data_IF_727266400714
#
_entry.id   IF_727266400714
#
_cell.length_a   1.000
_cell.length_b   1.000
_cell.length_c   1.000
_cell.angle_alpha   90.00
_cell.angle_beta   90.00
_cell.angle_gamma   90.00
#
_symmetry.space_group_name_H-M   'P 1'
#
loop_
_entity.id
_entity.type
_entity.pdbx_description
1 polymer ?
#
# COMPACT_ATOMS: atom_id res chain seq x y z
N UNK A 1 -49.26 -47.65 -33.16
CA UNK A 1 -47.98 -47.13 -32.83
C UNK A 1 -47.78 -45.59 -33.93
N UNK A 2 -47.94 -44.69 -32.84
CA UNK A 2 -47.19 -43.55 -33.63
C UNK A 2 -45.72 -42.83 -32.94
N UNK A 3 -44.72 -42.40 -33.80
CA UNK A 3 -43.64 -41.67 -33.44
C UNK A 3 -43.44 -40.96 -32.32
N UNK A 4 -42.08 -40.93 -31.69
CA UNK A 4 -42.42 -39.89 -30.77
C UNK A 4 -40.78 -39.00 -31.46
N UNK A 5 -41.42 -37.89 -31.71
CA UNK A 5 -40.31 -36.47 -32.51
C UNK A 5 -40.00 -36.10 -31.28
N UNK A 6 -38.40 -35.69 -31.21
CA UNK A 6 -37.79 -35.61 -30.19
C UNK A 6 -37.98 -33.91 -29.87
N UNK A 7 -38.14 -33.31 -28.52
CA UNK A 7 -37.77 -32.13 -28.17
C UNK A 7 -36.44 -31.90 -27.87
N UNK A 8 -36.02 -31.23 -28.90
CA UNK A 8 -34.51 -30.58 -28.87
C UNK A 8 -34.71 -29.26 -27.34
N UNK A 9 -34.62 -29.65 -26.00
CA UNK A 9 -34.81 -28.64 -25.06
C UNK A 9 -33.06 -27.54 -24.94
N UNK A 10 -33.19 -27.12 -25.77
CA UNK A 10 -31.75 -26.24 -25.75
C UNK A 10 -31.64 -25.24 -24.50
N UNK A 11 -31.30 -25.69 -23.54
CA UNK A 11 -31.24 -25.53 -22.32
C UNK A 11 -30.38 -24.14 -22.53
N UNK A 12 -30.86 -22.37 -22.36
CA UNK A 12 -30.21 -21.48 -22.63
C UNK A 12 -29.58 -21.05 -21.30
N UNK A 13 -28.98 -21.19 -20.56
CA UNK A 13 -27.82 -20.70 -19.72
C UNK A 13 -28.27 -19.24 -19.57
N UNK A 14 -29.01 -18.65 -19.06
CA UNK A 14 -28.47 -17.41 -18.69
C UNK A 14 -27.57 -17.38 -17.38
N UNK A 15 -26.41 -16.61 -17.94
CA UNK A 15 -25.53 -16.08 -17.45
C UNK A 15 -25.76 -15.04 -16.27
N UNK A 16 -26.12 -15.13 -15.32
CA UNK A 16 -26.97 -14.11 -14.85
C UNK A 16 -25.82 -13.00 -14.31
N UNK A 17 -25.87 -11.74 -15.28
CA UNK A 17 -24.53 -10.59 -15.11
C UNK A 17 -24.64 -10.42 -12.96
N UNK A 18 -23.64 -10.68 -12.71
CA UNK A 18 -23.23 -10.57 -11.42
C UNK A 18 -24.04 -9.01 -11.02
N UNK A 19 -24.96 -9.34 -9.81
CA UNK A 19 -25.62 -7.97 -9.18
C UNK A 19 -24.62 -7.16 -8.94
N UNK A 20 -24.88 -6.13 -9.04
CA UNK A 20 -24.19 -4.69 -8.87
C UNK A 20 -24.25 -4.85 -7.39
N UNK A 21 -23.70 -4.85 -6.54
CA UNK A 21 -23.53 -5.30 -5.12
C UNK A 21 -23.52 -3.30 -5.14
N UNK A 22 -24.69 -2.49 -4.82
CA UNK A 22 -24.97 -1.00 -4.55
C UNK A 22 -23.56 -1.02 -3.60
N UNK A 23 -22.51 -0.29 -3.55
CA UNK A 23 -21.61 -0.29 -2.52
C UNK A 23 -22.25 0.84 -1.75
N UNK A 24 -22.43 0.10 -0.36
CA UNK A 24 -23.24 1.06 0.14
C UNK A 24 -21.88 1.49 0.85
N UNK A 25 -21.44 2.78 0.72
CA UNK A 25 -20.18 3.66 1.27
C UNK A 25 -20.11 3.69 3.08
N UNK A 26 -19.53 2.91 3.41
CA UNK A 26 -19.12 2.76 4.83
C UNK A 26 -19.16 4.32 5.49
N UNK A 27 -19.79 5.25 5.12
CA UNK A 27 -19.78 6.60 5.80
C UNK A 27 -19.77 6.69 7.43
N UNK A 28 -19.18 7.21 7.83
CA UNK A 28 -19.46 7.13 8.96
C UNK A 28 -20.52 7.60 9.76
N UNK A 29 -21.36 7.32 10.19
CA UNK A 29 -22.77 8.08 11.03
C UNK A 29 -22.79 8.51 12.52
N UNK A 30 -23.57 9.74 12.47
CA UNK A 30 -23.14 10.78 13.22
C UNK A 30 -23.61 10.00 14.59
N UNK A 31 -24.58 8.90 14.95
CA UNK A 31 -24.97 8.26 16.15
C UNK A 31 -23.78 7.01 16.61
N UNK A 32 -23.26 6.80 15.26
CA UNK A 32 -21.64 5.69 15.64
C UNK A 32 -20.98 6.95 16.20
N UNK A 33 -20.40 7.94 15.83
CA UNK A 33 -19.75 9.10 16.64
C UNK A 33 -19.86 9.18 18.30
N UNK A 34 -21.19 8.93 18.14
CA UNK A 34 -21.97 9.37 19.34
C UNK A 34 -21.49 8.69 20.46
N UNK A 35 -22.16 7.18 20.15
CA UNK A 35 -21.70 6.08 20.76
C UNK A 35 -20.09 5.79 21.24
N UNK A 36 -19.40 5.86 20.38
CA UNK A 36 -17.96 6.14 20.40
C UNK A 36 -17.24 6.65 21.94
N UNK A 37 -17.98 7.66 22.03
CA UNK A 37 -17.63 9.05 22.36
C UNK A 37 -16.70 9.86 21.43
N UNK A 38 -16.52 10.10 20.80
CA UNK A 38 -15.70 11.36 19.79
C UNK A 38 -16.28 12.21 19.96
N UNK A 39 -16.92 12.82 19.91
CA UNK A 39 -17.28 14.28 20.74
C UNK A 39 -16.55 14.82 21.90
N UNK A 40 -16.02 14.02 23.04
CA UNK A 40 -15.88 14.48 24.22
C UNK A 40 -14.02 15.16 23.76
N UNK A 41 -13.61 16.31 24.03
CA UNK A 41 -12.54 16.48 23.89
C UNK A 41 -11.52 17.04 25.30
N UNK A 42 -10.64 17.30 25.55
CA UNK A 42 -9.77 17.72 26.64
C UNK A 42 -10.41 18.67 27.25
N UNK A 43 -10.10 18.74 28.77
CA UNK A 43 -10.30 19.88 29.67
C UNK A 43 -10.38 21.37 29.39
N UNK A 44 -10.38 22.14 29.65
CA UNK A 44 -10.87 23.30 29.22
C UNK A 44 -9.37 24.03 29.35
N UNK A 45 -8.66 23.91 29.98
CA UNK A 45 -7.77 23.92 30.74
C UNK A 45 -6.39 23.88 29.78
N UNK A 46 -6.76 22.93 28.73
CA UNK A 46 -5.64 22.18 28.07
C UNK A 46 -5.99 22.55 26.97
N UNK A 47 -6.97 23.65 26.09
CA UNK A 47 -7.31 23.44 24.70
C UNK A 47 -6.16 24.76 23.16
N UNK A 48 -6.48 24.29 22.37
CA UNK A 48 -5.35 25.16 21.70
C UNK A 48 -7.09 26.35 21.12
N UNK A 49 -6.67 28.07 20.54
CA UNK A 49 -7.14 28.33 20.20
C UNK A 49 -7.66 28.34 19.13
N UNK A 50 -6.81 27.30 18.15
CA UNK A 50 -6.86 27.51 17.03
C UNK A 50 -7.87 26.40 16.76
N UNK A 51 -8.29 25.50 17.55
CA UNK A 51 -9.58 24.38 17.46
C UNK A 51 -11.08 25.11 17.46
N UNK A 52 -10.87 26.41 18.13
CA UNK A 52 -12.26 27.26 18.36
C UNK A 52 -13.14 26.79 17.63
N UNK A 53 -12.99 26.72 16.24
CA UNK A 53 -13.74 26.62 15.05
C UNK A 53 -14.45 25.01 14.54
N UNK A 54 -13.79 23.96 15.48
CA UNK A 54 -14.01 22.76 15.57
C UNK A 54 -15.17 22.25 16.89
N UNK A 55 -14.80 23.53 17.63
CA UNK A 55 -15.67 23.04 19.45
C UNK A 55 -17.54 23.58 19.06
N UNK A 56 -18.51 22.65 19.53
CA UNK A 56 -19.58 23.11 19.80
C UNK A 56 -19.82 23.77 20.73
N UNK A 57 -19.15 23.75 22.07
CA UNK A 57 -19.50 24.45 23.47
C UNK A 57 -18.40 23.58 24.45
N UNK A 58 -18.90 24.12 25.64
CA UNK A 58 -17.75 23.56 27.02
C UNK A 58 -19.17 22.87 28.03
N UNK A 59 -19.07 21.68 28.80
CA UNK A 59 -19.92 21.04 29.61
C UNK A 59 -18.71 20.13 30.16
N UNK A 60 -19.33 20.73 31.78
CA UNK A 60 -18.43 20.14 32.88
C UNK A 60 -16.78 20.25 33.07
N UNK A 61 -16.50 21.70 32.25
CA UNK A 61 -15.40 22.00 32.09
C UNK A 61 -14.10 20.93 30.98
N UNK A 62 -15.10 20.20 30.31
CA UNK A 62 -14.40 19.43 29.22
C UNK A 62 -14.94 20.25 28.01
N UNK A 63 -14.54 20.18 26.96
CA UNK A 63 -15.13 20.88 25.40
C UNK A 63 -15.74 19.56 24.84
N UNK A 64 -16.45 20.34 24.18
CA UNK A 64 -17.10 19.10 23.24
C UNK A 64 -16.95 19.68 21.62
N UNK A 65 -16.59 18.67 21.26
CA UNK A 65 -16.36 18.60 19.43
C UNK A 65 -18.10 18.44 18.89
N UNK A 66 -17.42 19.51 17.65
CA UNK A 66 -18.88 19.55 16.58
C UNK A 66 -18.47 18.18 15.44
N UNK A 67 -19.71 17.06 15.89
CA UNK A 67 -20.08 15.76 15.35
C UNK A 67 -20.19 16.37 13.88
N UNK A 68 -21.09 17.63 13.44
CA UNK A 68 -21.47 17.62 12.15
C UNK A 68 -20.26 17.74 11.22
N UNK A 69 -19.68 19.08 11.70
CA UNK A 69 -18.13 19.27 11.15
C UNK A 69 -17.26 18.05 11.38
N UNK A 70 -17.36 16.67 11.66
CA UNK A 70 -16.48 15.97 11.89
C UNK A 70 -16.45 14.62 10.64
N UNK A 71 -18.15 14.19 10.29
CA UNK A 71 -18.60 13.58 9.31
C UNK A 71 -18.29 14.42 8.24
N UNK A 72 -18.83 16.15 8.00
CA UNK A 72 -18.07 16.27 6.54
C UNK A 72 -16.46 16.18 6.20
N UNK A 73 -15.89 16.28 7.12
CA UNK A 73 -14.15 16.30 6.88
C UNK A 73 -13.85 14.80 6.89
N UNK A 74 -14.81 13.82 7.50
CA UNK A 74 -14.11 12.50 7.44
C UNK A 74 -14.60 11.81 6.06
N UNK A 75 -15.65 12.00 5.45
CA UNK A 75 -15.76 12.38 3.98
C UNK A 75 -14.72 12.65 3.01
N UNK A 76 -14.43 13.71 3.06
CA UNK A 76 -13.17 14.48 2.55
C UNK A 76 -11.83 13.58 2.36
N UNK A 77 -11.92 13.13 3.74
CA UNK A 77 -10.42 12.24 4.29
C UNK A 77 -10.65 11.01 3.77
N UNK A 78 -11.97 10.29 3.69
CA UNK A 78 -12.39 8.95 3.01
C UNK A 78 -11.78 8.92 1.58
N UNK A 79 -12.54 10.02 0.77
CA UNK A 79 -12.17 10.22 -0.50
C UNK A 79 -10.86 9.71 -0.83
N UNK A 80 -10.05 10.98 -0.16
CA UNK A 80 -8.94 11.06 -0.42
C UNK A 80 -7.83 9.84 -0.68
N UNK A 81 -8.47 9.17 0.70
CA UNK A 81 -7.17 7.74 1.35
C UNK A 81 -7.79 6.84 -0.17
N UNK A 82 -9.12 6.36 -0.58
CA UNK A 82 -9.28 5.38 -1.48
C UNK A 82 -8.80 6.33 -2.92
N UNK A 83 -8.59 6.97 -3.22
CA UNK A 83 -7.74 8.03 -4.28
C UNK A 83 -6.36 7.95 -4.39
N UNK A 84 -5.87 7.80 -3.04
CA UNK A 84 -4.49 7.32 -2.73
C UNK A 84 -4.33 6.12 -3.24
N UNK A 85 -4.75 5.10 -2.28
CA UNK A 85 -4.71 3.66 -2.71
C UNK A 85 -5.02 3.19 -3.85
N UNK A 86 -5.84 3.93 -4.25
CA UNK A 86 -6.45 3.68 -5.81
C UNK A 86 -5.19 4.12 -6.91
N UNK A 87 -4.16 5.07 -6.47
CA UNK A 87 -2.99 4.89 -7.22
C UNK A 87 -1.68 4.50 -7.08
N UNK A 88 -1.72 3.20 -6.23
CA UNK A 88 -0.64 2.37 -6.15
C UNK A 88 -0.16 2.74 -4.98
N UNK A 89 -0.38 4.06 -4.29
CA UNK A 89 0.68 3.99 -3.14
C UNK A 89 -0.22 4.09 -1.81
N UNK A 90 1.07 3.52 -0.87
CA UNK A 90 0.35 2.51 0.11
C UNK A 90 -0.01 3.85 2.07
N UNK A 91 -0.40 3.75 2.33
CA UNK A 91 -0.66 4.25 3.77
C UNK A 91 0.26 4.00 5.18
N UNK A 92 0.93 5.09 5.51
CA UNK A 92 1.26 4.86 6.78
C UNK A 92 0.67 5.21 8.12
N UNK A 93 -0.15 4.10 8.99
CA UNK A 93 -0.52 4.75 10.35
C UNK A 93 0.55 4.53 11.20
N UNK A 94 0.23 5.55 11.86
CA UNK A 94 1.16 6.33 13.47
C UNK A 94 0.31 6.26 14.53
N UNK A 95 0.54 6.02 15.67
CA UNK A 95 -0.14 5.88 16.74
C UNK A 95 0.27 5.35 17.98
N UNK A 96 1.38 5.94 18.61
CA UNK A 96 2.36 4.96 19.49
C UNK A 96 1.69 5.34 21.20
N UNK A 97 0.52 6.31 21.43
CA UNK A 97 -0.32 6.45 22.30
C UNK A 97 -0.78 4.91 22.65
N UNK A 98 -0.86 4.43 23.92
CA UNK A 98 -0.99 3.60 24.75
C UNK A 98 -2.77 3.12 23.95
N UNK A 99 -3.72 3.92 24.30
CA UNK A 99 -4.94 3.66 23.66
C UNK A 99 -5.18 3.50 21.97
N UNK A 100 -3.92 3.79 21.54
CA UNK A 100 -3.95 3.59 19.80
C UNK A 100 -3.71 2.28 19.12
N UNK A 101 -2.73 2.15 19.84
CA UNK A 101 -1.71 0.77 20.01
C UNK A 101 -2.12 -0.59 18.78
N UNK A 102 -3.21 -0.85 19.72
CA UNK A 102 -4.18 -2.41 19.09
C UNK A 102 -4.74 -2.01 18.15
N UNK A 103 -5.60 -0.37 18.05
CA UNK A 103 -6.31 -0.47 17.14
C UNK A 103 -6.04 -0.21 15.85
N UNK A 104 -4.40 0.37 15.70
CA UNK A 104 -3.72 0.37 14.76
C UNK A 104 -2.93 -0.84 14.20
N UNK A 105 -2.76 -1.55 15.12
CA UNK A 105 -1.86 -2.41 15.01
C UNK A 105 -3.06 -3.84 14.20
N UNK A 106 -4.18 -3.91 14.71
CA UNK A 106 -4.99 -4.79 14.13
C UNK A 106 -5.76 -4.34 12.70
N UNK A 107 -5.97 -3.16 12.78
CA UNK A 107 -6.50 -2.14 11.41
C UNK A 107 -5.68 -2.20 10.24
N UNK A 108 -4.33 -1.77 10.57
CA UNK A 108 -3.44 -1.83 9.54
C UNK A 108 -2.73 -3.19 9.12
N UNK A 109 -2.85 -4.27 9.79
CA UNK A 109 -2.81 -5.38 9.55
C UNK A 109 -4.16 -5.93 8.70
N UNK A 110 -5.29 -5.68 8.56
CA UNK A 110 -6.28 -5.85 7.88
C UNK A 110 -6.46 -5.51 6.58
N UNK A 111 -5.93 -4.05 6.11
CA UNK A 111 -5.56 -3.42 5.08
C UNK A 111 -4.28 -3.86 4.92
N UNK A 112 -3.81 -4.32 5.08
CA UNK A 112 -2.32 -4.61 4.59
C UNK A 112 -1.18 -3.18 4.49
N UNK A 113 -1.41 -2.13 5.29
CA UNK A 113 -0.70 -1.04 5.14
C UNK A 113 0.32 -0.98 6.10
N UNK A 114 1.20 -0.24 5.73
CA UNK A 114 2.31 0.23 6.93
C UNK A 114 1.50 0.71 8.29
N UNK A 115 2.54 0.48 9.29
CA UNK A 115 2.16 1.20 10.36
C UNK A 115 3.17 1.24 11.73
N UNK A 116 3.35 2.26 12.41
CA UNK A 116 3.91 2.25 13.97
C UNK A 116 3.26 2.38 14.76
N UNK A 117 3.10 1.42 15.76
CA UNK A 117 2.42 1.35 16.77
C UNK A 117 3.19 1.61 18.37
N UNK A 118 4.53 1.61 18.42
CA UNK A 118 4.90 1.89 19.54
C UNK A 118 5.88 2.67 19.61
N UNK A 119 6.80 2.75 19.09
CA UNK A 119 7.61 4.16 18.71
C UNK A 119 7.83 4.93 17.54
N UNK A 120 8.12 6.20 17.54
CA UNK A 120 8.49 6.81 16.54
C UNK A 120 9.74 7.41 16.21
N UNK A 121 10.70 6.73 15.52
CA UNK A 121 12.24 7.06 15.81
C UNK A 121 12.26 8.12 15.30
N UNK A 122 13.10 9.20 15.33
CA UNK A 122 13.26 10.22 14.71
C UNK A 122 14.55 10.15 13.12
N UNK A 123 14.17 10.53 12.80
CA UNK A 123 14.30 10.25 10.81
C UNK A 123 13.66 9.04 10.59
N UNK A 124 12.68 8.66 10.85
CA UNK A 124 11.99 7.81 10.00
C UNK A 124 11.25 7.84 8.73
N UNK A 125 11.09 8.53 8.30
CA UNK A 125 11.08 9.05 6.72
C UNK A 125 11.95 9.82 6.24
N UNK A 126 12.62 11.06 6.97
CA UNK A 126 13.80 11.90 6.70
C UNK A 126 15.35 11.20 6.66
N UNK A 127 15.43 10.35 7.23
CA UNK A 127 16.70 9.52 6.68
C UNK A 127 16.41 7.84 6.94
N UNK A 128 15.52 7.69 5.79
CA UNK A 128 14.77 6.17 5.18
C UNK A 128 16.10 5.63 5.13
N UNK A 129 17.39 5.87 4.79
CA UNK A 129 18.86 4.68 4.46
C UNK A 129 18.76 4.01 5.95
N UNK A 130 19.06 4.83 6.42
CA UNK A 130 19.73 4.44 7.81
C UNK A 130 18.77 3.64 8.57
N UNK A 131 17.31 4.05 8.42
CA UNK A 131 16.17 2.91 8.87
C UNK A 131 16.54 1.41 7.88
N UNK A 132 16.64 2.15 6.84
CA UNK A 132 16.93 0.58 6.03
C UNK A 132 17.86 -0.77 6.53
N UNK A 133 19.22 0.69 6.68
CA UNK A 133 19.72 -0.57 7.56
C UNK A 133 19.28 -1.53 8.80
N UNK A 134 18.57 -0.78 9.62
CA UNK A 134 18.28 -1.17 10.94
C UNK A 134 16.80 -2.57 10.57
N UNK A 135 16.47 -1.85 9.70
CA UNK A 135 15.29 -3.29 8.99
C UNK A 135 16.00 -4.56 8.52
N UNK A 136 17.47 -4.36 7.97
CA UNK A 136 18.04 -5.14 7.62
C UNK A 136 18.73 -5.95 8.25
N UNK A 137 18.90 -5.30 9.27
CA UNK A 137 19.98 -5.43 10.65
C UNK A 137 18.51 -6.67 11.09
N UNK A 138 17.21 -6.03 11.44
CA UNK A 138 15.88 -6.65 11.87
C UNK A 138 15.44 -8.22 11.17
N UNK A 139 16.16 -8.44 10.13
CA UNK A 139 15.89 -9.47 8.80
C UNK A 139 16.81 -10.67 9.11
N UNK A 140 18.46 -10.10 9.02
CA UNK A 140 19.10 -10.84 9.59
C UNK A 140 18.73 -11.32 11.16
N UNK A 141 18.59 -10.59 12.14
CA UNK A 141 18.41 -11.30 13.09
C UNK A 141 16.94 -12.69 13.14
N UNK A 142 16.18 -12.44 12.51
CA UNK A 142 14.87 -13.40 11.77
C UNK A 142 15.78 -14.50 11.66
N UNK A 143 16.22 -14.37 10.25
CA UNK A 143 16.68 -15.20 9.46
C UNK A 143 17.73 -16.46 10.84
N UNK A 144 18.90 -15.50 11.50
CA UNK A 144 19.34 -16.67 12.49
C UNK A 144 18.79 -17.28 13.15
N UNK A 145 17.53 -16.77 14.17
CA UNK A 145 16.21 -17.35 14.75
C UNK A 145 15.28 -18.64 14.43
N UNK A 146 15.10 -18.32 13.07
CA UNK A 146 14.57 -19.38 12.42
C UNK A 146 15.54 -20.28 12.02
N UNK A 147 17.00 -20.48 11.82
CA UNK A 147 17.85 -21.24 10.82
C UNK A 147 17.93 -21.99 12.42
N UNK A 148 17.88 -21.69 13.51
CA UNK A 148 18.39 -22.11 14.92
C UNK A 148 19.57 -21.56 14.86
N UNK A 149 20.90 -21.22 13.96
CA UNK A 149 21.75 -20.65 14.69
C UNK A 149 22.38 -19.65 15.74
N UNK A 150 21.26 -19.30 16.44
CA UNK A 150 21.08 -18.57 17.96
C UNK A 150 21.91 -19.39 18.61
N UNK A 151 21.16 -20.58 17.98
CA UNK A 151 21.93 -21.63 19.53
C UNK A 151 23.26 -21.88 19.49
N UNK A 152 24.09 -21.74 18.26
CA UNK A 152 25.65 -21.83 18.21
C UNK A 152 26.17 -20.61 18.72
N UNK A 153 25.64 -19.65 19.40
CA UNK A 153 26.32 -18.55 20.43
C UNK A 153 26.47 -18.75 21.84
N UNK A 154 27.16 -18.26 22.61
CA UNK A 154 26.88 -18.31 24.03
C UNK A 154 25.55 -17.97 24.59
N UNK A 155 25.12 -18.14 25.38
CA UNK A 155 23.79 -18.21 25.96
C UNK A 155 23.52 -16.56 26.24
N UNK A 156 24.65 -16.30 26.70
CA UNK A 156 24.84 -14.23 26.96
C UNK A 156 24.70 -13.93 25.94
N UNK A 157 25.26 -14.16 24.75
CA UNK A 157 25.12 -13.37 23.32
C UNK A 157 23.62 -13.62 22.83
N UNK A 158 23.34 -14.80 22.60
CA UNK A 158 21.94 -15.59 22.29
C UNK A 158 21.02 -14.63 22.60
N UNK A 159 20.71 -14.64 23.98
CA UNK A 159 19.51 -13.38 24.50
C UNK A 159 20.06 -11.91 24.22
N UNK A 160 21.01 -11.49 24.14
CA UNK A 160 21.84 -10.32 23.73
C UNK A 160 20.78 -9.96 22.46
N UNK A 161 21.25 -11.10 21.73
CA UNK A 161 20.52 -10.83 20.01
C UNK A 161 19.06 -10.40 19.96
N UNK A 162 18.42 -11.76 20.83
CA UNK A 162 17.18 -11.83 21.19
C UNK A 162 16.49 -10.83 21.70
N UNK A 163 17.37 -10.14 22.63
CA UNK A 163 16.32 -8.61 23.19
C UNK A 163 16.52 -7.41 22.16
N UNK A 164 17.65 -7.74 21.27
CA UNK A 164 17.71 -6.44 19.89
C UNK A 164 16.67 -6.85 18.96
N UNK A 165 16.18 -8.38 18.83
CA UNK A 165 15.97 -8.67 17.70
C UNK A 165 14.11 -8.39 17.95
N UNK A 166 13.71 -8.38 19.22
CA UNK A 166 12.20 -8.30 19.69
C UNK A 166 12.25 -6.67 20.12
N UNK A 167 13.19 -5.56 20.09
CA UNK A 167 13.12 -4.53 20.21
C UNK A 167 13.04 -3.94 18.92
N UNK A 168 13.76 -4.32 17.65
CA UNK A 168 13.80 -3.92 16.38
C UNK A 168 12.46 -4.03 16.12
N UNK A 169 11.63 -5.09 16.40
CA UNK A 169 10.32 -5.77 15.64
C UNK A 169 9.33 -4.90 16.06
N UNK A 170 9.46 -5.17 17.55
CA UNK A 170 8.21 -3.72 18.24
C UNK A 170 8.19 -2.77 17.65
N UNK A 171 9.63 -1.55 17.06
CA UNK A 171 10.16 -0.48 16.59
C UNK A 171 9.82 -0.32 14.62
N UNK A 172 10.12 -1.16 14.24
CA UNK A 172 10.00 -1.46 12.69
C UNK A 172 9.43 -2.62 11.75
N UNK A 173 8.89 -3.32 12.73
CA UNK A 173 8.06 -4.42 12.09
C UNK A 173 6.73 -4.20 11.29
N UNK A 174 6.61 -2.86 11.68
CA UNK A 174 5.14 -2.45 10.53
C UNK A 174 5.38 -1.91 9.43
N UNK A 175 6.81 -1.33 9.31
CA UNK A 175 7.23 -0.94 8.13
C UNK A 175 8.61 -1.73 7.48
N UNK A 176 8.84 -2.74 8.05
CA UNK A 176 9.74 -3.71 7.25
C UNK A 176 9.78 -3.88 5.96
N UNK A 177 8.28 -4.38 5.42
CA UNK A 177 8.38 -4.27 3.52
C UNK A 177 8.09 -3.27 3.24
N UNK A 178 8.49 -2.27 3.81
CA UNK A 178 8.27 -0.91 2.89
C UNK A 178 9.45 -0.47 1.69
N UNK A 179 9.09 0.10 0.70
CA UNK A 179 10.46 -0.22 0.17
C UNK A 179 10.18 1.62 -0.33
N UNK A 180 9.18 2.14 -0.46
CA UNK A 180 9.30 3.51 -1.23
C UNK A 180 8.45 4.22 0.07
N UNK A 181 8.72 5.48 -0.12
CA UNK A 181 7.82 6.54 0.79
C UNK A 181 6.47 6.57 0.94
N UNK A 182 5.61 6.02 1.86
CA UNK A 182 3.99 6.43 2.21
C UNK A 182 3.64 7.46 1.18
N UNK A 183 2.19 7.18 0.67
CA UNK A 183 1.55 8.16 0.03
C UNK A 183 0.74 9.33 0.64
N UNK A 184 0.36 9.09 1.93
CA UNK A 184 -0.03 9.62 2.58
C UNK A 184 -0.13 9.08 4.07
N UNK A 185 0.58 9.71 5.45
CA UNK A 185 0.27 9.46 6.95
C UNK A 185 -0.71 9.75 7.61
N UNK A 186 -1.58 8.57 8.06
CA UNK A 186 -2.69 8.51 9.28
C UNK A 186 -2.25 8.85 10.52
N UNK A 187 -2.51 9.96 11.49
CA UNK A 187 -1.85 10.25 12.67
C UNK A 187 -2.96 10.11 13.94
N UNK A 188 -2.72 9.03 14.72
CA UNK A 188 -3.80 9.33 15.88
C UNK A 188 -2.93 10.41 17.16
N UNK A 189 -3.44 11.59 17.55
CA UNK A 189 -2.61 12.58 18.15
C UNK A 189 -1.57 13.16 17.82
N UNK A 190 -1.94 14.39 16.88
CA UNK A 190 -0.62 14.59 16.35
C UNK A 190 0.72 15.42 17.18
N UNK A 191 0.11 15.93 18.60
CA UNK A 191 0.59 16.73 19.40
C UNK A 191 2.08 15.52 20.16
N UNK A 192 1.05 13.83 20.44
CA UNK A 192 2.18 13.47 20.89
C UNK A 192 3.11 13.03 19.88
N UNK A 193 3.12 12.64 18.34
CA UNK A 193 3.44 12.42 16.99
C UNK A 193 4.06 13.70 16.84
N UNK A 194 4.35 14.73 17.45
CA UNK A 194 5.15 15.86 16.39
C UNK A 194 6.12 15.88 15.64
N UNK A 195 6.91 14.31 16.16
CA UNK A 195 7.71 14.01 14.82
C UNK A 195 8.00 13.72 14.12
N UNK A 196 6.74 13.07 13.81
CA UNK A 196 6.10 12.20 12.59
C UNK A 196 5.69 13.17 11.77
N UNK A 197 5.29 14.03 11.80
CA UNK A 197 3.94 15.08 11.51
C UNK A 197 5.11 16.61 11.07
N UNK A 198 6.28 16.86 11.71
CA UNK A 198 7.33 17.50 10.94
C UNK A 198 8.18 16.93 9.50
N UNK A 199 8.46 15.18 10.08
CA UNK A 199 9.14 15.01 8.70
C UNK A 199 8.81 15.08 7.58
N UNK A 200 6.81 13.87 8.03
CA UNK A 200 5.78 14.23 6.76
C UNK A 200 5.65 15.21 6.29
N UNK A 201 5.70 16.36 6.38
CA UNK A 201 5.45 17.92 6.14
C UNK A 201 6.90 18.67 5.16
N UNK A 202 7.83 18.05 5.59
CA UNK A 202 9.08 18.02 5.20
C UNK A 202 9.74 17.71 3.89
N UNK A 203 8.89 16.33 3.82
CA UNK A 203 8.98 15.11 2.94
C UNK A 203 7.58 15.55 1.74
N UNK A 204 6.73 16.64 1.96
CA UNK A 204 5.82 17.00 1.18
C UNK A 204 4.97 15.78 0.86
N UNK A 205 4.48 14.81 2.11
CA UNK A 205 3.67 13.74 2.43
C UNK A 205 2.33 14.18 2.95
N UNK A 206 1.25 14.02 2.74
CA UNK A 206 0.14 14.40 2.88
C UNK A 206 -0.08 13.84 4.48
N UNK A 207 -0.89 14.51 5.78
CA UNK A 207 -0.83 13.84 6.74
C UNK A 207 -2.46 14.20 7.05
N UNK A 208 -3.06 12.96 7.35
CA UNK A 208 -4.41 12.72 7.56
C UNK A 208 -4.42 12.45 9.19
N UNK A 209 -5.00 13.34 9.99
CA UNK A 209 -4.54 12.73 11.77
C UNK A 209 -6.13 13.31 12.76
N UNK A 210 -6.62 12.70 13.43
CA UNK A 210 -7.38 12.29 14.06
C UNK A 210 -6.72 13.63 15.17
N UNK A 211 -7.51 15.14 15.55
CA UNK A 211 -6.89 16.22 15.70
C UNK A 211 -8.18 16.97 17.47
N UNK A 212 -7.91 16.40 18.70
CA UNK A 212 -8.47 16.77 19.53
C UNK A 212 -8.72 18.02 20.13
N UNK A 213 -8.79 18.46 20.88
CA UNK A 213 -9.35 20.23 21.15
C UNK A 213 -7.52 20.78 21.93
N UNK A 214 -6.45 19.96 22.21
CA UNK A 214 -5.62 20.57 22.55
C UNK A 214 -4.28 20.58 21.37
N UNK A 215 -4.49 20.14 20.59
CA UNK A 215 -3.94 20.39 19.29
C UNK A 215 -3.67 21.35 18.04
N UNK A 216 -2.87 21.22 17.15
CA UNK A 216 -2.33 22.41 16.31
C UNK A 216 -2.93 21.58 14.62
N UNK A 217 -4.07 22.59 14.47
CA UNK A 217 -4.78 21.86 13.05
C UNK A 217 -3.95 22.76 12.50
N UNK A 218 -3.04 23.49 12.13
CA UNK A 218 -2.69 24.38 10.95
C UNK A 218 -1.21 22.89 10.83
N UNK A 219 -0.79 22.43 11.43
CA UNK A 219 0.46 21.49 10.86
C UNK A 219 -0.22 20.34 9.96
N UNK A 220 -1.64 20.15 9.84
CA UNK A 220 -2.65 18.77 9.46
C UNK A 220 -3.31 19.04 8.10
N UNK A 221 -3.13 18.48 7.17
CA UNK A 221 -3.85 18.47 5.57
C UNK A 221 -4.93 18.11 5.85
N UNK A 222 -5.31 16.92 6.47
CA UNK A 222 -6.67 16.32 5.97
C UNK A 222 -7.02 16.27 7.51
N UNK A 223 -8.10 17.08 8.47
CA UNK A 223 -8.50 17.39 9.80
C UNK A 223 -9.41 16.31 9.90
N UNK A 224 -9.55 15.42 11.15
CA UNK A 224 -10.42 14.46 11.81
C UNK A 224 -10.77 14.88 12.78
N UNK A 225 -11.31 16.09 13.35
CA UNK A 225 -12.07 16.67 14.60
C UNK A 225 -12.78 15.66 15.28
N UNK A 226 -11.72 14.99 16.51
CA UNK A 226 -12.51 13.82 17.65
C UNK A 226 -11.08 13.24 18.64
N UNK A 227 -11.80 12.74 19.46
CA UNK A 227 -11.00 12.20 21.06
C UNK A 227 -10.15 11.28 20.51
N UNK A 228 -9.35 11.62 20.75
CA UNK A 228 -8.08 10.54 20.94
C UNK A 228 -7.20 9.72 21.89
N UNK A 229 -8.20 10.16 23.23
CA UNK A 229 -8.03 9.38 24.42
C UNK A 229 -8.84 8.19 24.38
N UNK A 230 -10.21 8.02 23.92
CA UNK A 230 -11.05 7.05 23.93
C UNK A 230 -10.59 6.08 22.86
N UNK A 231 -10.46 4.62 23.36
CA UNK A 231 -9.60 3.39 22.51
C UNK A 231 -11.35 3.26 21.90
N UNK A 232 -12.33 3.65 22.23
CA UNK A 232 -13.67 2.89 21.45
C UNK A 232 -13.62 4.00 19.98
N UNK A 233 -13.21 5.30 20.44
CA UNK A 233 -13.33 6.46 19.35
C UNK A 233 -12.37 6.59 18.11
N UNK A 234 -11.00 6.13 18.67
CA UNK A 234 -9.54 5.87 17.93
C UNK A 234 -10.09 4.27 17.01
N UNK A 235 -10.53 3.33 17.48
CA UNK A 235 -10.57 2.25 16.91
C UNK A 235 -12.12 2.50 15.67
N UNK A 236 -12.57 3.10 15.76
CA UNK A 236 -14.20 3.67 15.14
C UNK A 236 -13.24 4.30 13.92
N UNK A 237 -13.01 5.37 14.06
CA UNK A 237 -11.98 5.99 13.13
C UNK A 237 -11.28 5.22 12.03
N UNK A 238 -10.08 4.70 13.27
CA UNK A 238 -8.79 3.71 12.39
C UNK A 238 -9.95 2.72 11.72
N UNK A 239 -10.52 1.73 11.76
CA UNK A 239 -11.41 0.92 11.15
C UNK A 239 -12.07 1.49 10.14
N UNK A 240 -12.90 2.37 9.66
CA UNK A 240 -13.32 3.32 8.61
C UNK A 240 -12.32 3.67 7.64
N UNK A 241 -10.60 4.01 8.10
CA UNK A 241 -9.89 4.50 7.57
C UNK A 241 -9.41 3.15 7.12
N UNK A 242 -9.33 2.12 7.46
CA UNK A 242 -8.77 0.69 6.58
C UNK A 242 -9.68 0.69 5.52
N UNK A 243 -11.19 0.65 6.09
CA UNK A 243 -12.21 -0.09 5.55
C UNK A 243 -11.85 1.24 3.72
N UNK A 244 -11.80 2.23 4.16
CA UNK A 244 -11.04 3.25 3.04
C UNK A 244 -10.04 2.75 1.51
N UNK A 245 -9.10 2.08 2.77
CA UNK A 245 -8.15 1.47 1.90
C UNK A 245 -7.92 0.35 1.60
N UNK A 246 -9.09 -0.78 1.67
CA UNK A 246 -9.43 -1.92 1.03
C UNK A 246 -10.30 -1.16 -0.25
N UNK A 247 -11.04 -1.00 -0.19
CA UNK A 247 -11.72 -0.11 -0.94
C UNK A 247 -11.10 0.57 -2.36
N UNK A 248 -9.78 1.23 -2.05
CA UNK A 248 -8.95 1.94 -2.73
C UNK A 248 -8.19 0.56 -3.10
N UNK A 249 -7.90 -0.54 -2.78
CA UNK A 249 -7.37 -1.50 -3.12
C UNK A 249 -7.82 -1.98 -4.23
N UNK A 250 -9.36 -2.66 -3.94
CA UNK A 250 -10.41 -3.15 -4.56
C UNK A 250 -10.38 -2.23 -6.27
N UNK A 251 -10.29 -0.81 -5.92
CA UNK A 251 -10.57 -0.05 -7.24
C UNK A 251 -9.09 -0.12 -8.27
N UNK A 252 -7.86 -0.12 -7.44
CA UNK A 252 -6.52 -0.58 -8.43
C UNK A 252 -6.37 -1.93 -8.80
N UNK A 253 -7.22 -3.03 -7.91
CA UNK A 253 -7.13 -3.96 -8.47
C UNK A 253 -8.25 -4.23 -9.82
N UNK A 254 -9.36 -4.09 -9.82
CA UNK A 254 -10.27 -3.65 -11.11
C UNK A 254 -9.94 -2.95 -12.34
N UNK A 255 -9.07 -1.68 -12.30
CA UNK A 255 -8.41 -1.01 -12.68
C UNK A 255 -6.95 -2.28 -13.31
N UNK A 256 -6.17 -2.40 -12.65
CA UNK A 256 -5.20 -3.67 -13.06
C UNK A 256 -5.91 -4.39 -14.29
N UNK A 257 -6.73 -5.16 -13.99
CA UNK A 257 -7.57 -5.78 -14.57
C UNK A 257 -8.21 -5.93 -16.35
N UNK A 258 -8.73 -4.14 -15.99
CA UNK A 258 -9.45 -3.44 -16.95
C UNK A 258 -8.29 -3.12 -18.42
N UNK A 259 -7.20 -2.93 -17.40
CA UNK A 259 -5.93 -2.83 -18.59
C UNK A 259 -5.26 -3.92 -19.32
N UNK A 260 -5.13 -5.10 -18.38
CA UNK A 260 -4.87 -6.23 -18.80
C UNK A 260 -5.52 -6.93 -19.70
N UNK A 261 -7.19 -6.41 -19.70
CA UNK A 261 -7.93 -7.06 -20.54
C UNK A 261 -7.86 -6.39 -21.83
N UNK A 262 -7.74 -4.92 -21.87
CA UNK A 262 -7.39 -4.64 -23.25
C UNK A 262 -6.52 -4.79 -23.86
N UNK A 263 -5.02 -4.87 -23.04
CA UNK A 263 -3.90 -5.46 -23.80
C UNK A 263 -4.03 -6.66 -24.25
N UNK A 264 -5.10 -7.95 -24.10
CA UNK A 264 -4.83 -8.89 -24.48
C UNK A 264 -6.04 -9.12 -25.65
N UNK A 265 -6.86 -8.54 -25.53
CA UNK A 265 -7.85 -7.63 -26.95
C UNK A 265 -6.84 -7.10 -27.87
N UNK A 266 -6.10 -6.07 -27.80
CA UNK A 266 -5.24 -5.41 -28.39
C UNK A 266 -4.05 -6.72 -29.36
N UNK A 267 -3.65 -7.58 -28.47
CA UNK A 267 -2.99 -8.95 -29.11
C UNK A 267 -3.59 -9.48 -29.69
N UNK A 268 -4.90 -9.82 -29.29
CA UNK A 268 -5.79 -10.82 -29.90
C UNK A 268 -6.16 -10.21 -31.39
N UNK A 269 -6.81 -8.67 -31.41
CA UNK A 269 -6.69 -7.88 -32.55
C UNK A 269 -5.69 -8.02 -33.38
N UNK A 270 -4.50 -7.91 -33.38
CA UNK A 270 -2.84 -8.29 -33.61
C UNK A 270 -3.16 -9.30 -34.51
N UNK A 271 -3.12 -10.10 -33.82
CA UNK A 271 -3.11 -12.09 -33.88
C UNK A 271 -4.27 -12.67 -34.87
N UNK A 272 -5.34 -11.98 -34.82
CA UNK A 272 -6.01 -12.06 -35.97
C UNK A 272 -5.86 -11.50 -37.30
N UNK A 273 -5.87 -9.95 -37.34
CA UNK A 273 -5.44 -9.33 -38.53
C UNK A 273 -4.02 -9.96 -39.17
N UNK A 274 -2.93 -10.16 -38.65
CA UNK A 274 -1.83 -11.02 -38.74
C UNK A 274 -1.73 -12.26 -39.50
N UNK A 275 -3.12 -13.42 -39.23
CA UNK A 275 -3.63 -14.40 -39.75
C UNK A 275 -4.36 -14.14 -41.12
N UNK A 276 -4.83 -13.01 -41.85
CA UNK A 276 -5.46 -12.42 -42.44
C UNK A 276 -5.16 -12.21 -43.83
N UNK A 277 -3.97 -11.75 -43.65
CA UNK A 277 -3.08 -10.95 -44.41
C UNK A 277 -2.35 -12.57 -45.00
N UNK A 278 -2.04 -11.78 -46.80
CA UNK A 278 -1.66 -12.55 -47.49
C UNK A 278 0.22 -12.15 -48.11
N UNK A 279 0.38 -13.13 -47.85
CA UNK A 279 2.46 -12.66 -47.99
C UNK A 279 2.44 -11.73 -48.83
N UNK A 280 3.40 -10.20 -47.70
CA UNK A 280 4.06 -9.25 -48.71
C UNK A 280 2.86 -8.43 -49.00
N UNK A 281 1.75 -8.82 -47.91
CA UNK A 281 0.32 -7.25 -47.56
C UNK A 281 0.86 -6.80 -46.66
N UNK A 282 0.74 -5.71 -46.72
CA UNK A 282 0.86 -4.76 -45.30
C UNK A 282 -0.54 -4.00 -44.91
N UNK A 283 -0.88 -3.92 -43.55
CA UNK A 283 -1.79 -3.23 -42.55
C UNK A 283 -1.69 -2.72 -41.75
N UNK A 284 -1.99 -1.27 -41.94
CA UNK A 284 -1.52 -0.41 -40.56
C UNK A 284 -2.76 -0.57 -39.89
N UNK A 285 -2.84 -0.60 -38.92
CA UNK A 285 -3.62 -0.86 -37.31
C UNK A 285 -3.30 0.81 -36.94
N UNK A 286 -2.43 1.44 -36.76
CA UNK A 286 -2.31 2.40 -35.97
C UNK A 286 -1.72 3.73 -36.67
N UNK A 287 -2.01 5.08 -37.40
CA UNK A 287 -1.60 5.69 -37.83
C UNK A 287 -0.66 6.77 -36.75
N UNK A 288 -0.20 6.66 -35.63
CA UNK A 288 0.50 7.27 -34.35
C UNK A 288 -0.13 8.52 -34.20
N UNK A 289 -1.62 8.63 -34.25
CA UNK A 289 -1.84 9.91 -33.99
C UNK A 289 -2.82 9.86 -32.13
N UNK A 290 -2.58 8.95 -31.69
CA UNK A 290 -2.53 8.35 -30.51
C UNK A 290 -1.34 7.24 -29.87
N UNK A 291 -0.60 6.80 -30.56
CA UNK A 291 0.42 5.99 -29.96
C UNK A 291 0.97 5.82 -31.15
N UNK A 292 2.25 4.69 -30.76
CA UNK A 292 3.10 4.13 -31.41
C UNK A 292 2.56 3.64 -33.35
N UNK A 293 3.33 4.08 -33.95
CA UNK A 293 3.07 3.42 -35.56
C UNK A 293 2.74 2.27 -35.58
N UNK A 294 1.63 1.14 -35.83
CA UNK A 294 2.01 -0.01 -35.55
C UNK A 294 1.41 -0.97 -36.91
N UNK A 295 2.93 -1.17 -37.45
CA UNK A 295 2.46 -1.83 -38.79
C UNK A 295 2.42 -3.65 -39.13
N UNK A 296 1.89 -4.60 -39.26
CA UNK A 296 1.97 -5.83 -39.57
C UNK A 296 2.61 -6.16 -40.94
N UNK A 297 3.28 -6.92 -41.13
CA UNK A 297 3.95 -7.50 -42.19
C UNK A 297 4.39 -8.66 -42.63
N UNK A 298 3.41 -9.29 -43.05
CA UNK A 298 3.66 -11.00 -43.70
C UNK A 298 4.74 -11.38 -44.11
N UNK A 299 6.04 -11.77 -43.55
CA UNK A 299 6.93 -12.30 -44.43
C UNK A 299 6.79 -13.57 -45.33
N UNK A 300 7.31 -13.26 -46.95
CA UNK A 300 7.42 -14.47 -47.39
C UNK A 300 8.27 -15.47 -47.25
N UNK A 301 7.93 -16.30 -46.57
CA UNK A 301 9.00 -17.52 -46.41
C UNK A 301 9.95 -18.05 -47.57
N UNK A 302 10.93 -18.16 -48.07
CA UNK A 302 11.15 -18.75 -48.93
C UNK A 302 11.39 -19.94 -48.44
N UNK A 303 10.93 -20.92 -49.04
CA UNK A 303 11.68 -22.07 -48.90
C UNK A 303 12.49 -22.53 -49.38
N UNK A 304 13.83 -22.52 -49.02
CA UNK A 304 14.73 -23.56 -49.87
C UNK A 304 14.89 -24.37 -49.44
N UNK A 305 15.27 -25.51 -50.26
CA UNK A 305 15.29 -26.98 -49.93
C UNK A 305 16.92 -27.04 -49.65
N UNK A 306 17.09 -28.12 -48.77
CA UNK A 306 18.38 -28.62 -48.65
C UNK A 306 19.65 -28.32 -49.13
N UNK A 307 20.67 -28.76 -48.02
CA UNK A 307 21.26 -29.90 -48.16
C UNK A 307 21.97 -30.08 -47.04
N UNK A 308 22.11 -31.18 -46.79
CA UNK A 308 23.28 -32.13 -45.72
C UNK A 308 24.42 -32.07 -45.76
N UNK A 309 25.37 -31.16 -44.77
CA UNK A 309 26.48 -31.80 -44.39
C UNK A 309 26.83 -31.21 -42.94
N UNK A 310 27.31 -32.18 -42.19
CA UNK A 310 28.00 -32.09 -41.08
C UNK A 310 29.94 -31.54 -41.52
N UNK A 311 30.47 -30.91 -40.58
CA UNK A 311 31.44 -31.38 -40.15
C UNK A 311 32.04 -31.14 -39.06
N UNK A 312 32.50 -32.05 -38.61
CA UNK A 312 33.64 -32.29 -37.65
C UNK A 312 34.42 -31.45 -36.94
N UNK A 313 34.41 -30.79 -35.59
CA UNK A 313 35.60 -31.64 -34.80
C UNK A 313 36.87 -30.37 -35.18
N UNK A 314 37.40 -29.49 -34.21
CA UNK A 314 38.58 -29.54 -34.04
C UNK A 314 38.91 -28.29 -32.58
N UNK A 315 38.88 -28.82 -31.91
CA UNK A 315 40.16 -29.04 -30.84
C UNK A 315 41.05 -27.91 -30.78
N UNK A 316 41.33 -27.64 -29.34
CA UNK A 316 42.77 -27.03 -28.92
C UNK A 316 42.65 -25.41 -29.18
N UNK A 317 42.90 -24.55 -28.15
CA UNK A 317 44.38 -24.79 -27.33
C UNK A 317 44.39 -23.15 -26.28
N UNK A 318 44.35 -23.40 -25.01
CA UNK A 318 45.10 -22.64 -24.20
C UNK A 318 46.47 -22.60 -24.50
N UNK A 319 47.68 -21.92 -24.57
CA UNK A 319 48.08 -21.44 -23.23
C UNK A 319 48.39 -19.72 -22.51
N UNK A 320 48.46 -19.55 -21.91
CA UNK A 320 49.76 -19.89 -20.37
C UNK A 320 49.96 -18.51 -19.75
N UNK A 321 50.52 -19.09 -18.50
CA UNK A 321 50.91 -18.63 -17.46
C UNK A 321 52.24 -17.61 -18.07
N UNK A 322 52.44 -16.24 -16.78
CA UNK A 322 53.11 -16.00 -16.58
C UNK A 322 52.79 -14.84 -15.00
N UNK A 323 53.12 -15.24 -14.02
CA UNK A 323 54.71 -14.68 -13.40
C UNK A 323 54.74 -13.47 -13.32
N UNK A 324 55.46 -13.26 -11.49
CA UNK A 324 56.23 -11.89 -10.98
C UNK A 324 55.80 -10.75 -11.37
N UNK A 325 56.45 -10.15 -10.59
CA UNK A 325 57.27 -10.38 -9.59
C UNK A 325 56.67 -9.07 -7.95
N UNK A 326 57.01 -8.80 -7.03
CA UNK A 326 57.76 -7.99 -5.87
C UNK A 326 57.56 -6.03 -6.28
N UNK A 327 57.37 -5.60 -5.53
CA UNK A 327 57.85 -4.68 -4.42
C UNK A 327 57.15 -3.92 -3.55
N UNK A 328 57.25 -3.98 -2.25
CA UNK A 328 57.83 -3.14 -1.52
C UNK A 328 57.44 -1.29 -1.12
N UNK A 329 56.90 -1.07 0.01
CA UNK A 329 57.59 0.15 0.66
C UNK A 329 56.87 0.94 1.03
N UNK A 330 56.64 0.86 2.24
CA UNK A 330 56.19 2.40 3.38
C UNK A 330 55.19 2.44 4.06
#
# INVERSE_FOLDING_TARGET
MPRMEGLDSGLILAVEKPFKREKIMAYITMKELLESGVHFGHQTKRWNPKMKQYIFGARNGIYIIDLQKTVRMFRRVYDFVIDIVASGKMLLFVGTKKQARDAIYEEANRCEMFYVHNRWLGGMLTNYQTIKKSIERLNYLNTIVNDGSINLFPKKEGLKLEKERVKLDNNLGGIRTMNNLPGAIFVVDPKNEAIAVREGRRLGIPIIAIVDTNCNPDEIDYIIPGNDDAIRAIRLITSRIADACVEGKERLDEKQQAEADKEVEEVSEVATVGAELKPGERKIISDGLEGPVVEIIKRKTSATENDDETPENSESQEPGETTEAEETGE
#
